data_IF_172698955464
#
_entry.id   IF_172698955464
#
_cell.length_a   1.000
_cell.length_b   1.000
_cell.length_c   1.000
_cell.angle_alpha   90.00
_cell.angle_beta   90.00
_cell.angle_gamma   90.00
#
_symmetry.space_group_name_H-M   'P 1'
#
loop_
_entity.id
_entity.type
_entity.pdbx_description
1 polymer ?
#
# COMPACT_ATOMS: atom_id res chain seq x y z
N UNK A 1 12.71 8.47 -29.68
CA UNK A 1 12.53 9.11 -28.40
C UNK A 1 13.62 9.29 -27.41
N UNK A 2 14.37 10.70 -27.36
CA UNK A 2 15.41 10.46 -27.09
C UNK A 2 15.07 11.01 -25.24
N UNK A 3 15.66 9.50 -24.59
CA UNK A 3 15.98 9.82 -22.81
C UNK A 3 16.82 10.66 -22.26
N UNK A 4 16.51 12.09 -22.00
CA UNK A 4 17.21 13.15 -21.59
C UNK A 4 17.21 12.95 -20.41
N UNK A 5 18.70 12.83 -19.63
CA UNK A 5 18.76 12.91 -18.13
C UNK A 5 17.71 14.28 -17.71
N UNK A 6 17.06 14.01 -17.17
CA UNK A 6 16.19 15.31 -15.87
C UNK A 6 17.42 15.72 -15.58
N UNK A 7 17.69 17.00 -15.07
CA UNK A 7 19.30 17.50 -14.55
C UNK A 7 18.20 17.94 -13.15
N UNK A 8 19.37 17.59 -12.04
CA UNK A 8 18.54 17.67 -10.71
C UNK A 8 17.92 19.13 -10.68
N UNK A 9 18.17 20.63 -11.12
CA UNK A 9 17.53 21.93 -10.60
C UNK A 9 15.85 21.89 -10.85
N UNK A 10 14.99 20.92 -11.32
CA UNK A 10 13.65 21.01 -11.14
C UNK A 10 12.73 20.90 -10.05
N UNK A 11 13.47 20.08 -9.01
CA UNK A 11 12.91 19.34 -7.93
C UNK A 11 13.04 20.31 -6.88
N UNK A 12 12.92 21.70 -6.83
CA UNK A 12 12.28 22.66 -5.31
C UNK A 12 10.50 22.10 -4.62
N UNK A 13 10.76 20.71 -3.51
CA UNK A 13 9.49 21.04 -2.59
C UNK A 13 9.37 19.70 -2.71
N UNK A 14 9.38 18.59 -3.27
CA UNK A 14 8.93 16.90 -3.15
C UNK A 14 9.64 16.21 -2.54
N UNK A 15 9.53 14.73 -2.20
CA UNK A 15 9.64 13.54 -2.20
C UNK A 15 10.36 13.05 -3.29
N UNK A 16 12.29 13.48 -3.79
CA UNK A 16 12.59 12.85 -4.91
C UNK A 16 12.46 11.58 -5.39
N UNK A 17 12.30 10.46 -6.08
CA UNK A 17 12.12 9.32 -6.30
C UNK A 17 13.43 9.00 -7.50
N UNK A 18 14.18 8.13 -7.33
CA UNK A 18 15.02 8.23 -8.81
C UNK A 18 14.37 6.94 -9.19
N UNK A 19 15.27 6.57 -10.48
CA UNK A 19 14.67 5.60 -11.64
C UNK A 19 15.87 4.32 -10.88
N UNK A 20 14.76 2.93 -10.50
CA UNK A 20 15.08 2.14 -9.70
C UNK A 20 14.35 1.98 -8.44
N UNK A 21 14.30 2.89 -7.80
CA UNK A 21 14.00 2.98 -6.28
C UNK A 21 12.34 2.25 -6.62
N UNK A 22 12.17 1.96 -5.43
CA UNK A 22 10.56 1.42 -5.10
C UNK A 22 10.12 2.92 -4.01
N UNK A 23 8.33 2.57 -4.55
CA UNK A 23 7.87 3.56 -3.72
C UNK A 23 6.38 3.07 -3.70
N UNK A 24 5.37 3.62 -2.56
CA UNK A 24 4.22 2.84 -2.36
C UNK A 24 3.10 4.28 -3.23
N UNK A 25 2.07 3.76 -4.43
CA UNK A 25 1.33 4.19 -4.45
C UNK A 25 -0.07 3.99 -3.64
N UNK A 26 -0.98 4.81 -3.22
CA UNK A 26 -2.16 4.66 -2.55
C UNK A 26 -2.82 3.52 -3.08
N UNK A 27 -3.44 2.38 -2.55
CA UNK A 27 -4.54 1.72 -3.39
C UNK A 27 -4.22 0.77 -4.33
N UNK A 28 -2.62 0.90 -4.30
CA UNK A 28 -2.08 -0.05 -5.53
C UNK A 28 -0.85 -0.76 -5.00
N UNK A 29 -0.26 -0.20 -3.57
CA UNK A 29 0.47 -0.98 -3.35
C UNK A 29 2.27 -0.73 -3.94
N UNK A 30 2.98 -1.39 -3.54
CA UNK A 30 4.45 -1.05 -4.00
C UNK A 30 4.66 -1.02 -5.37
N UNK A 31 5.27 -0.03 -5.83
CA UNK A 31 5.84 0.00 -7.39
C UNK A 31 7.45 0.18 -7.33
N UNK A 32 7.76 0.11 -8.94
CA UNK A 32 9.56 0.54 -8.97
C UNK A 32 9.26 1.79 -9.82
N UNK A 33 10.03 2.64 -10.15
CA UNK A 33 10.19 3.80 -10.80
C UNK A 33 11.41 3.59 -11.91
N UNK A 34 10.74 3.25 -13.09
CA UNK A 34 11.13 2.70 -14.17
C UNK A 34 11.60 3.71 -14.87
N UNK A 35 11.46 4.76 -15.21
CA UNK A 35 11.78 6.12 -16.00
C UNK A 35 10.89 7.17 -15.22
N UNK A 36 11.70 8.54 -15.71
CA UNK A 36 10.95 9.72 -15.31
C UNK A 36 10.73 10.84 -16.83
N UNK A 37 9.59 10.33 -17.27
CA UNK A 37 9.43 11.05 -18.54
C UNK A 37 8.77 12.14 -18.32
N UNK A 38 8.97 13.39 -19.63
CA UNK A 38 8.19 14.73 -19.61
C UNK A 38 7.04 14.78 -20.66
N UNK A 39 6.07 15.16 -20.46
CA UNK A 39 5.21 15.14 -21.34
C UNK A 39 4.81 16.57 -21.26
N UNK A 40 4.00 17.09 -22.32
CA UNK A 40 3.38 18.12 -23.12
C UNK A 40 2.05 17.92 -23.15
N UNK A 41 1.47 18.79 -22.28
CA UNK A 41 -0.18 19.35 -22.16
C UNK A 41 -0.42 20.52 -22.57
N UNK A 42 -0.92 20.50 -23.49
CA UNK A 42 -1.67 22.32 -23.69
C UNK A 42 -0.84 23.38 -23.90
N UNK A 43 0.55 22.80 -24.27
CA UNK A 43 1.73 23.70 -23.69
C UNK A 43 2.77 23.88 -22.56
N UNK A 44 2.08 23.38 -21.69
CA UNK A 44 3.06 23.08 -20.44
C UNK A 44 3.41 21.94 -20.43
N UNK A 45 4.91 21.80 -20.03
CA UNK A 45 6.01 20.69 -20.05
C UNK A 45 5.50 20.14 -18.88
N UNK A 46 5.20 19.30 -18.19
CA UNK A 46 5.29 18.26 -16.47
C UNK A 46 6.24 16.88 -16.99
N UNK A 47 6.62 16.89 -15.71
CA UNK A 47 7.28 15.40 -15.39
C UNK A 47 6.95 14.19 -15.05
N UNK A 48 6.85 13.30 -15.25
CA UNK A 48 5.99 12.50 -14.54
C UNK A 48 6.99 11.04 -14.56
N UNK A 49 6.31 10.33 -12.91
CA UNK A 49 7.33 9.21 -12.40
C UNK A 49 6.60 7.64 -13.34
N UNK A 50 7.09 7.00 -14.00
CA UNK A 50 6.47 5.69 -14.67
C UNK A 50 6.83 5.08 -13.86
N UNK A 51 6.00 4.52 -13.25
CA UNK A 51 6.13 3.29 -11.83
C UNK A 51 5.73 2.20 -12.55
N UNK A 52 6.08 1.16 -12.03
CA UNK A 52 5.10 -0.05 -12.78
C UNK A 52 4.87 -1.36 -11.43
N UNK A 53 4.14 -1.31 -10.30
CA UNK A 53 3.49 -1.88 -9.58
C UNK A 53 4.12 -3.62 -9.92
N UNK A 54 4.43 -3.69 -8.21
CA UNK A 54 5.51 -5.50 -8.72
C UNK A 54 4.25 -6.66 -8.81
N UNK A 55 3.02 -6.47 -7.99
CA UNK A 55 1.89 -6.97 -7.98
C UNK A 55 1.17 -7.75 -9.40
N UNK A 56 0.91 -6.45 -10.13
CA UNK A 56 -0.40 -6.45 -10.92
C UNK A 56 0.66 -6.35 -12.31
N UNK A 57 2.12 -5.88 -12.24
CA UNK A 57 2.95 -5.38 -13.52
C UNK A 57 1.86 -4.44 -13.96
N UNK A 58 1.18 -3.23 -13.54
CA UNK A 58 0.53 -2.13 -14.24
C UNK A 58 1.23 -1.02 -14.41
N UNK A 59 1.42 -0.35 -15.42
CA UNK A 59 2.43 0.88 -15.22
C UNK A 59 1.48 1.94 -14.98
N UNK A 60 1.80 2.89 -14.05
CA UNK A 60 0.91 3.61 -13.50
C UNK A 60 1.69 5.19 -13.95
N UNK A 61 1.34 6.57 -13.98
CA UNK A 61 2.23 7.75 -14.19
C UNK A 61 1.80 8.78 -13.20
N UNK A 62 2.75 9.35 -12.13
CA UNK A 62 2.53 10.12 -11.17
C UNK A 62 3.18 11.42 -11.50
N UNK A 63 2.45 12.09 -11.68
CA UNK A 63 3.20 13.42 -11.74
C UNK A 63 3.93 14.28 -10.89
N UNK A 64 5.70 14.34 -10.61
CA UNK A 64 6.57 15.03 -10.11
C UNK A 64 6.16 15.70 -9.46
N UNK A 65 5.47 17.08 -9.89
CA UNK A 65 5.02 18.10 -8.72
C UNK A 65 3.85 17.85 -8.15
N UNK A 66 3.36 16.73 -8.02
CA UNK A 66 1.89 16.75 -7.67
C UNK A 66 2.15 15.42 -6.89
N UNK A 67 2.95 14.71 -6.55
CA UNK A 67 3.51 13.13 -6.04
C UNK A 67 3.27 13.37 -4.55
N UNK A 68 3.47 14.68 -4.00
CA UNK A 68 3.02 14.83 -2.27
C UNK A 68 1.02 14.33 -2.38
N UNK A 69 0.67 15.48 -3.42
CA UNK A 69 -0.77 15.42 -3.48
C UNK A 69 -1.90 13.77 -3.49
N UNK A 70 -0.45 13.07 -4.74
CA UNK A 70 -0.67 11.81 -5.15
C UNK A 70 -0.95 10.61 -3.59
N UNK A 71 -0.26 11.07 -2.77
CA UNK A 71 0.02 9.93 -1.95
C UNK A 71 1.36 9.19 -1.79
N UNK A 72 1.92 9.61 -2.66
CA UNK A 72 3.31 8.82 -3.24
C UNK A 72 4.49 8.65 -2.13
N UNK A 73 4.68 7.78 -1.31
CA UNK A 73 5.78 7.66 -0.65
C UNK A 73 6.55 6.51 -0.33
N UNK A 74 8.09 6.63 0.22
CA UNK A 74 8.46 5.49 1.05
C UNK A 74 8.00 4.14 1.08
N UNK A 75 8.93 3.22 1.57
CA UNK A 75 8.28 1.86 1.93
C UNK A 75 8.53 2.47 3.55
N UNK A 76 7.81 2.01 4.13
CA UNK A 76 7.97 1.83 5.65
C UNK A 76 9.31 1.32 6.51
N UNK A 77 9.55 2.35 7.37
CA UNK A 77 10.98 1.94 7.91
C UNK A 77 10.99 0.88 9.13
N UNK A 78 11.77 0.18 9.82
CA UNK A 78 11.67 -0.83 11.25
C UNK A 78 10.98 -0.35 11.86
N UNK A 79 10.65 1.04 12.40
CA UNK A 79 10.13 1.06 13.33
C UNK A 79 8.23 1.24 13.09
N UNK A 80 8.00 1.66 11.85
CA UNK A 80 6.73 1.22 11.40
C UNK A 80 6.41 0.12 11.12
N UNK A 81 7.56 -0.91 10.51
CA UNK A 81 7.00 -2.33 10.85
C UNK A 81 6.85 -2.29 12.07
N UNK A 82 7.30 -2.51 12.84
CA UNK A 82 6.94 -2.60 14.55
C UNK A 82 5.57 -2.11 14.59
N UNK A 83 5.11 -0.97 14.97
CA UNK A 83 3.66 -0.44 14.78
C UNK A 83 2.90 -1.21 14.03
N UNK A 84 2.75 -1.59 12.67
CA UNK A 84 2.18 -2.48 11.89
C UNK A 84 1.77 -3.75 12.29
N UNK A 85 3.01 -4.55 13.00
CA UNK A 85 2.95 -5.97 14.01
C UNK A 85 1.50 -5.12 15.16
N UNK A 86 2.28 -4.48 15.48
CA UNK A 86 1.64 -4.33 16.97
C UNK A 86 0.03 -3.84 16.68
N UNK A 87 -0.51 -3.22 15.68
CA UNK A 87 -1.94 -3.04 15.17
C UNK A 87 -2.42 -4.43 14.92
N UNK A 88 -1.80 -5.60 14.51
CA UNK A 88 -2.53 -7.20 13.90
C UNK A 88 -2.12 -7.61 15.57
N UNK A 89 -1.61 -7.56 16.25
CA UNK A 89 -1.19 -8.44 17.36
C UNK A 89 -2.76 -7.54 18.07
N UNK A 90 -3.33 -6.60 18.28
CA UNK A 90 -4.48 -5.90 18.89
C UNK A 90 -5.69 -7.13 19.19
N UNK A 91 -5.96 -7.06 19.96
CA UNK A 91 -7.20 -8.57 20.48
C UNK A 91 -8.14 -7.21 20.85
N UNK A 92 -9.30 -7.73 20.75
CA UNK A 92 -10.78 -7.02 21.11
C UNK A 92 -11.33 -5.85 20.21
N UNK A 93 -11.15 -6.51 19.07
CA UNK A 93 -11.73 -5.30 17.91
C UNK A 93 -13.13 -5.41 17.69
N UNK A 94 -13.76 -4.33 18.05
CA UNK A 94 -15.39 -4.15 18.40
C UNK A 94 -15.80 -4.44 16.91
N UNK A 95 -16.68 -5.59 16.32
CA UNK A 95 -17.09 -5.88 15.22
C UNK A 95 -18.32 -4.61 15.14
N UNK A 96 -17.95 -4.06 13.73
CA UNK A 96 -19.05 -2.85 13.29
C UNK A 96 -20.34 -3.56 12.71
N UNK A 97 -21.66 -3.18 13.07
CA UNK A 97 -22.36 -4.17 12.82
C UNK A 97 -23.40 -3.51 11.35
N UNK A 98 -22.61 -2.37 11.31
CA UNK A 98 -22.98 -1.52 10.09
C UNK A 98 -23.26 -2.57 8.77
N UNK A 99 -24.04 -2.13 7.54
CA UNK A 99 -24.51 -2.98 6.38
C UNK A 99 -22.88 -2.73 5.61
N UNK A 100 -22.88 -3.61 4.93
CA UNK A 100 -22.15 -4.29 4.29
C UNK A 100 -21.51 -2.83 3.03
N UNK A 101 -21.97 -2.53 2.71
CA UNK A 101 -21.82 -1.30 2.06
C UNK A 101 -21.32 0.44 2.42
N UNK A 102 -21.83 0.04 3.92
CA UNK A 102 -21.06 1.49 4.68
C UNK A 102 -19.63 1.34 4.65
N UNK A 103 -19.36 -0.50 5.86
CA UNK A 103 -18.23 -0.59 5.62
C UNK A 103 -17.19 -0.92 4.68
N UNK A 104 -17.97 -1.48 3.48
CA UNK A 104 -16.99 -1.44 1.63
C UNK A 104 -16.58 0.14 2.10
N UNK A 105 -17.17 0.90 2.15
CA UNK A 105 -16.93 2.28 1.71
C UNK A 105 -15.50 3.11 2.70
N UNK A 106 -16.01 2.49 3.95
CA UNK A 106 -14.85 3.09 5.00
C UNK A 106 -13.51 2.42 5.11
N UNK A 107 -13.49 0.87 4.26
CA UNK A 107 -12.68 0.54 4.15
C UNK A 107 -11.58 0.49 2.75
N UNK A 108 -12.21 1.06 2.16
CA UNK A 108 -12.01 1.63 0.90
C UNK A 108 -11.17 2.71 0.93
N UNK A 109 -12.22 4.06 1.79
CA UNK A 109 -11.42 5.01 2.36
C UNK A 109 -9.97 4.63 2.86
N UNK A 110 -9.87 3.55 3.60
CA UNK A 110 -8.59 3.08 5.05
C UNK A 110 -7.20 2.87 3.48
N UNK A 111 -7.73 2.29 2.65
CA UNK A 111 -6.34 1.23 1.64
C UNK A 111 -6.21 2.65 0.96
N UNK A 112 -7.25 3.30 0.40
CA UNK A 112 -6.74 4.53 -0.74
C UNK A 112 -6.17 5.58 0.10
N UNK A 113 -6.12 5.68 1.19
CA UNK A 113 -5.40 6.61 2.22
C UNK A 113 -3.72 6.43 2.07
N UNK A 114 -3.30 5.69 1.90
CA UNK A 114 -1.96 5.51 1.76
C UNK A 114 -1.44 4.76 2.84
N UNK A 115 -2.02 4.75 3.88
CA UNK A 115 -1.72 4.63 5.13
C UNK A 115 -1.54 2.99 5.43
N UNK A 116 -0.32 2.44 5.59
CA UNK A 116 0.03 1.37 5.62
C UNK A 116 -0.53 0.46 7.09
N UNK A 117 -0.64 1.39 7.98
CA UNK A 117 -1.48 1.27 9.57
C UNK A 117 -3.09 0.96 9.24
N UNK A 118 -3.58 2.03 8.48
CA UNK A 118 -5.50 1.99 8.05
C UNK A 118 -5.47 0.65 7.34
N UNK A 119 -4.80 0.30 6.50
CA UNK A 119 -4.67 -1.09 5.96
C UNK A 119 -4.47 -2.40 6.35
N UNK A 120 -3.53 -2.23 7.77
CA UNK A 120 -3.41 -3.22 8.99
C UNK A 120 -4.41 -3.42 9.66
N UNK A 121 -5.45 -2.15 9.90
CA UNK A 121 -6.97 -2.07 10.69
C UNK A 121 -7.58 -3.00 9.87
N UNK A 122 -7.82 -2.53 8.91
CA UNK A 122 -8.75 -3.20 7.54
C UNK A 122 -8.20 -4.72 7.69
N UNK A 123 -7.49 -5.15 7.55
CA UNK A 123 -7.00 -6.97 7.84
C UNK A 123 -7.64 -7.38 8.92
N UNK A 124 -6.82 -6.81 10.07
CA UNK A 124 -7.18 -7.08 11.30
C UNK A 124 -8.58 -7.24 11.63
N UNK A 125 -9.70 -6.48 11.24
CA UNK A 125 -11.29 -6.17 11.68
C UNK A 125 -11.57 -7.42 11.03
N UNK A 126 -11.02 -7.84 9.82
CA UNK A 126 -11.72 -8.70 8.34
C UNK A 126 -11.13 -9.86 9.22
N UNK A 127 -10.01 -10.21 9.73
CA UNK A 127 -9.62 -11.42 9.91
C UNK A 127 -10.68 -11.72 11.28
N UNK A 128 -10.62 -10.79 11.94
CA UNK A 128 -11.55 -11.07 13.77
C UNK A 128 -12.69 -11.57 12.94
N UNK A 129 -13.48 -10.76 11.97
CA UNK A 129 -14.79 -10.96 11.61
C UNK A 129 -14.49 -12.29 11.33
N UNK A 130 -13.76 -13.15 9.77
CA UNK A 130 -13.21 -14.70 9.86
C UNK A 130 -13.59 -15.55 10.69
N UNK A 131 -13.09 -15.15 12.14
CA UNK A 131 -13.22 -15.84 12.76
C UNK A 131 -14.76 -16.40 13.45
N UNK A 132 -15.76 -15.22 13.82
CA UNK A 132 -16.59 -15.75 13.89
C UNK A 132 -17.75 -15.93 12.79
N UNK A 133 -17.73 -15.57 11.62
CA UNK A 133 -18.14 -16.21 10.80
C UNK A 133 -18.03 -16.47 8.91
N UNK A 134 -18.32 -16.92 8.02
CA UNK A 134 -17.44 -17.35 6.52
C UNK A 134 -17.92 -15.29 6.02
N UNK A 135 -16.76 -15.17 5.76
CA UNK A 135 -16.53 -14.10 4.80
C UNK A 135 -17.64 -13.94 3.85
N UNK A 136 -18.38 -13.18 3.54
CA UNK A 136 -18.79 -12.89 2.26
C UNK A 136 -17.97 -12.49 1.20
N UNK A 137 -18.44 -12.94 -0.12
CA UNK A 137 -17.75 -12.32 -1.45
C UNK A 137 -16.44 -10.77 -1.21
N UNK A 138 -17.63 -9.79 -1.18
CA UNK A 138 -16.96 -8.95 -0.98
C UNK A 138 -15.92 -8.87 0.48
N UNK A 139 -16.35 -9.21 1.27
CA UNK A 139 -15.37 -9.42 2.31
C UNK A 139 -14.43 -10.11 2.45
N UNK A 140 -14.15 -11.64 1.43
CA UNK A 140 -13.08 -12.00 0.94
C UNK A 140 -12.13 -11.27 0.04
N UNK A 141 -12.77 -10.23 -0.93
CA UNK A 141 -11.47 -9.81 -1.88
C UNK A 141 -11.29 -8.58 -1.07
N UNK A 142 -11.98 -8.05 0.15
CA UNK A 142 -11.19 -7.07 0.51
C UNK A 142 -10.30 -7.68 1.34
N UNK A 143 -10.05 -8.54 2.17
CA UNK A 143 -9.05 -9.41 2.87
C UNK A 143 -8.11 -9.12 2.10
N UNK A 144 -8.30 -9.87 0.89
CA UNK A 144 -7.13 -10.50 0.07
C UNK A 144 -6.03 -8.64 -0.68
N UNK A 145 -6.88 -8.00 -0.83
CA UNK A 145 -6.58 -6.69 -1.36
C UNK A 145 -6.17 -6.26 -0.07
N UNK A 146 -6.29 -6.24 1.26
CA UNK A 146 -5.44 -5.84 2.65
C UNK A 146 -4.48 -6.32 2.92
N UNK A 147 -4.75 -7.97 2.96
CA UNK A 147 -3.08 -9.18 3.20
C UNK A 147 -2.34 -8.52 1.91
N UNK A 148 -2.59 -9.00 0.70
CA UNK A 148 -1.47 -8.42 0.14
C UNK A 148 -0.75 -7.42 -0.11
N UNK A 149 -1.66 -5.51 0.38
CA UNK A 149 -0.78 -4.83 0.00
C UNK A 149 -0.30 -4.88 1.25
N UNK A 150 -0.27 -5.11 2.44
CA UNK A 150 0.74 -5.32 4.04
C UNK A 150 1.62 -6.54 3.90
N UNK A 151 0.98 -7.77 3.25
CA UNK A 151 2.66 -8.54 3.15
C UNK A 151 4.03 -8.15 1.87
N UNK A 152 3.44 -7.22 0.68
CA UNK A 152 4.27 -6.54 -0.09
C UNK A 152 4.91 -5.91 -0.16
N UNK A 153 4.55 -5.03 0.98
CA UNK A 153 5.59 -4.10 1.57
C UNK A 153 6.24 -4.20 3.16
N UNK A 154 5.72 -5.07 3.65
CA UNK A 154 6.67 -5.70 4.89
C UNK A 154 7.49 -6.61 4.06
N UNK A 155 6.95 -7.29 2.93
CA UNK A 155 8.41 -8.28 2.39
C UNK A 155 9.75 -7.23 2.38
N UNK A 156 9.35 -6.31 1.39
CA UNK A 156 10.14 -5.27 1.12
C UNK A 156 11.23 -4.41 2.21
N UNK A 157 10.33 -4.08 2.97
CA UNK A 157 10.70 -3.15 4.35
C UNK A 157 11.50 -4.28 5.07
N UNK A 158 11.37 -5.62 5.02
CA UNK A 158 12.34 -6.53 5.88
C UNK A 158 13.38 -7.13 4.84
N UNK A 159 13.06 -7.15 3.76
CA UNK A 159 14.19 -8.00 2.96
C UNK A 159 14.00 -8.86 3.23
N UNK A 160 12.81 -9.78 3.35
CA UNK A 160 12.52 -10.94 3.39
C UNK A 160 11.31 -11.42 2.32
N UNK A 161 11.27 -12.97 2.28
CA UNK A 161 10.67 -13.81 1.07
C UNK A 161 8.73 -13.27 1.49
N UNK A 162 8.00 -13.12 0.86
CA UNK A 162 6.69 -12.72 1.20
C UNK A 162 5.59 -13.91 1.51
N UNK A 163 6.77 -15.14 1.39
CA UNK A 163 5.53 -16.32 2.35
C UNK A 163 5.96 -16.51 3.83
N UNK A 164 7.06 -16.02 4.00
CA UNK A 164 7.74 -16.15 5.69
C UNK A 164 7.18 -15.06 6.15
N UNK A 165 6.81 -13.64 5.36
CA UNK A 165 6.30 -12.22 6.19
C UNK A 165 4.28 -12.62 6.37
N UNK A 166 3.67 -14.02 5.22
CA UNK A 166 2.85 -14.31 5.50
C UNK A 166 2.73 -15.14 6.49
N UNK A 167 3.16 -16.13 6.60
CA UNK A 167 3.87 -16.86 7.90
C UNK A 167 3.73 -16.15 9.31
N UNK A 168 4.13 -15.06 9.57
CA UNK A 168 3.99 -14.27 10.35
C UNK A 168 2.58 -13.41 10.94
N UNK A 169 2.03 -13.22 9.89
CA UNK A 169 1.04 -12.26 10.15
C UNK A 169 -0.34 -13.70 10.80
N UNK A 170 0.57 -14.62 9.83
CA UNK A 170 -1.01 -16.21 9.83
C UNK A 170 -0.60 -16.14 11.74
N UNK A 171 0.86 -16.61 11.97
CA UNK A 171 1.04 -17.24 13.04
C UNK A 171 0.30 -15.87 14.08
N UNK A 172 0.98 -14.69 14.24
CA UNK A 172 -0.06 -13.74 14.90
C UNK A 172 -1.44 -13.99 15.07
N UNK A 173 -2.12 -14.20 13.93
CA UNK A 173 -3.64 -13.89 14.02
C UNK A 173 -4.32 -15.48 14.58
N UNK A 174 -3.35 -16.11 14.45
CA UNK A 174 -3.65 -17.94 15.10
C UNK A 174 -3.54 -17.53 16.41
N UNK A 175 -2.37 -16.92 17.08
CA UNK A 175 -2.33 -16.92 18.71
C UNK A 175 -3.19 -15.82 19.51
N UNK A 176 -3.82 -14.98 18.29
CA UNK A 176 -4.88 -14.37 19.08
C UNK A 176 -6.66 -14.54 19.04
N UNK A 177 -6.39 -15.55 18.10
CA UNK A 177 -7.95 -16.29 18.17
C UNK A 177 -8.27 -17.83 18.66
N UNK A 178 -7.07 -18.32 18.98
CA UNK A 178 -6.93 -19.93 19.16
C UNK A 178 -7.25 -20.16 20.69
N UNK A 179 -7.53 -19.41 21.48
CA UNK A 179 -7.90 -19.56 23.03
C UNK A 179 -9.74 -20.01 23.05
#
# INVERSE_FOLDING_TARGET
LLKLPVEKEFLIGGIMFEVGEVAVYPGHGVGRIESIEEREFSGTKQAFYVMRILDTDMTIMVPVDGSKNSGLRSVINSNEVKKVYEILKEKNVAHDNAPWNRRYKEYMEKIKSGSIFEVAMVLRELYSLKVWKELSFGEKKMFEIARNLIKKELSIALTKDENEVEEEIEEIFTKNYKE
#
